data_IF_171951485435
#
_entry.id   IF_171951485435
#
_cell.length_a   1.000
_cell.length_b   1.000
_cell.length_c   1.000
_cell.angle_alpha   90.00
_cell.angle_beta   90.00
_cell.angle_gamma   90.00
#
_symmetry.space_group_name_H-M   'P 1'
#
loop_
_entity.id
_entity.type
_entity.pdbx_description
1 polymer ?
#
# COMPACT_ATOMS: atom_id res chain seq x y z
N UNK A 1 -10.81 -17.59 14.82
CA UNK A 1 -11.75 -16.88 14.59
C UNK A 1 -12.48 -17.10 13.60
N UNK A 2 -11.74 -17.03 12.33
CA UNK A 2 -12.66 -17.78 10.80
C UNK A 2 -12.40 -18.51 10.72
N UNK A 3 -11.14 -19.90 10.96
CA UNK A 3 -10.96 -21.56 10.91
C UNK A 3 -11.45 -21.96 9.53
N UNK A 4 -11.52 -22.86 9.30
CA UNK A 4 -11.42 -24.02 7.72
C UNK A 4 -13.00 -23.51 7.19
N UNK A 5 -13.77 -23.04 7.71
CA UNK A 5 -15.16 -22.50 7.13
C UNK A 5 -15.28 -21.62 6.14
N UNK A 6 -13.96 -20.38 6.07
CA UNK A 6 -13.70 -19.73 4.96
C UNK A 6 -13.02 -20.58 3.82
N UNK A 7 -12.58 -21.22 4.12
CA UNK A 7 -12.05 -21.88 2.17
C UNK A 7 -12.84 -21.93 1.09
N UNK A 8 -13.87 -22.71 1.30
CA UNK A 8 -14.64 -23.42 0.61
C UNK A 8 -16.08 -22.58 0.65
N UNK A 9 -17.44 -22.43 -0.38
CA UNK A 9 -18.23 -22.07 -0.08
C UNK A 9 -18.91 -23.05 -0.53
N UNK A 10 -20.07 -23.62 0.48
CA UNK A 10 -20.94 -24.67 0.59
C UNK A 10 -22.04 -24.28 1.07
N UNK A 11 -22.24 -23.13 0.63
CA UNK A 11 -24.08 -22.81 1.04
C UNK A 11 -24.11 -22.72 2.02
N UNK A 12 -23.92 -22.89 2.98
CA UNK A 12 -24.21 -22.36 4.69
C UNK A 12 -23.83 -21.30 4.77
N UNK A 13 -25.21 -20.98 5.26
CA UNK A 13 -25.26 -19.14 5.95
C UNK A 13 -23.78 -18.77 6.97
N UNK A 14 -23.00 -17.78 7.28
CA UNK A 14 -22.17 -17.20 7.71
C UNK A 14 -20.67 -18.09 7.61
N UNK A 15 -20.79 -18.97 6.58
CA UNK A 15 -19.39 -19.76 6.39
C UNK A 15 -19.04 -19.02 4.75
N UNK A 16 -17.73 -18.85 4.40
CA UNK A 16 -17.21 -18.21 3.61
C UNK A 16 -17.25 -16.75 3.17
N UNK A 17 -18.43 -16.22 3.87
CA UNK A 17 -18.61 -14.75 3.31
C UNK A 17 -17.34 -13.84 3.95
N UNK A 18 -16.28 -13.86 4.14
CA UNK A 18 -15.43 -12.90 4.91
C UNK A 18 -13.50 -13.42 3.79
N UNK A 19 -14.03 -14.14 2.64
CA UNK A 19 -13.22 -14.97 2.06
C UNK A 19 -12.44 -13.93 0.78
N UNK A 20 -13.13 -12.92 0.41
CA UNK A 20 -13.13 -11.99 -0.70
C UNK A 20 -12.49 -10.78 -0.07
N UNK A 21 -13.07 -10.27 1.63
CA UNK A 21 -12.45 -9.45 2.18
C UNK A 21 -10.86 -9.87 2.47
N UNK A 22 -10.35 -11.48 3.06
CA UNK A 22 -9.07 -11.61 3.35
C UNK A 22 -8.13 -11.52 2.57
N UNK A 23 -8.90 -12.09 1.25
CA UNK A 23 -7.90 -12.14 0.32
C UNK A 23 -7.59 -10.66 -0.40
N UNK A 24 -8.71 -9.75 -0.08
CA UNK A 24 -8.14 -8.32 -0.31
C UNK A 24 -7.40 -7.73 0.42
N UNK A 25 -7.24 -8.23 1.64
CA UNK A 25 -6.58 -7.59 2.81
C UNK A 25 -5.10 -6.99 2.49
N UNK A 26 -4.21 -7.89 1.98
CA UNK A 26 -2.83 -7.41 1.57
C UNK A 26 -2.88 -5.94 0.63
N UNK A 27 -4.24 -5.85 -0.45
CA UNK A 27 -3.94 -4.95 -1.25
C UNK A 27 -4.13 -3.20 -0.47
N UNK A 28 -4.86 -3.63 1.01
CA UNK A 28 -4.58 -2.02 1.75
C UNK A 28 -3.39 -1.25 2.25
N UNK A 29 -2.90 -2.63 1.86
CA UNK A 29 -0.83 -2.01 2.22
C UNK A 29 -0.29 -1.04 1.47
N UNK A 30 -1.02 -1.22 0.39
CA UNK A 30 -0.44 -0.36 -0.97
C UNK A 30 -1.44 0.59 -1.61
N UNK A 31 -2.65 -0.09 -1.43
CA UNK A 31 -3.46 1.35 -1.75
C UNK A 31 -3.64 2.29 -1.03
N UNK A 32 -3.23 3.67 -1.83
CA UNK A 32 -3.21 5.02 -1.08
C UNK A 32 -2.00 5.18 -0.77
N UNK A 33 -0.99 4.09 -1.16
CA UNK A 33 0.19 4.51 -0.61
C UNK A 33 0.89 3.25 0.26
N UNK A 34 2.26 2.69 0.03
CA UNK A 34 2.53 1.13 0.46
C UNK A 34 2.93 1.99 2.33
N UNK A 35 2.80 1.06 2.75
CA UNK A 35 3.11 0.90 4.80
C UNK A 35 4.92 2.24 4.99
N UNK A 36 5.29 1.69 3.85
CA UNK A 36 6.80 2.93 3.74
C UNK A 36 6.86 4.27 3.69
N UNK A 37 5.90 4.38 2.17
CA UNK A 37 5.46 5.62 2.21
C UNK A 37 4.41 6.74 3.43
N UNK A 38 3.66 5.90 3.90
CA UNK A 38 2.73 6.31 4.74
C UNK A 38 3.60 6.80 6.17
N UNK A 39 4.64 5.53 6.21
CA UNK A 39 5.94 5.61 7.38
C UNK A 39 6.55 7.51 7.21
N UNK A 40 6.90 7.26 6.13
CA UNK A 40 7.52 8.20 6.04
C UNK A 40 6.89 9.42 5.80
N UNK A 41 5.14 9.72 5.57
CA UNK A 41 4.59 10.98 6.10
C UNK A 41 4.83 10.76 7.02
N UNK A 42 4.25 9.95 7.75
CA UNK A 42 4.15 10.49 9.23
C UNK A 42 5.31 10.99 9.83
N UNK A 43 6.59 10.56 9.32
CA UNK A 43 8.25 11.09 9.98
C UNK A 43 8.41 12.20 9.62
N UNK A 44 7.83 12.70 8.08
CA UNK A 44 8.63 13.94 7.53
C UNK A 44 7.49 15.41 8.05
N UNK A 45 6.13 14.53 7.70
CA UNK A 45 4.85 15.48 8.56
C UNK A 45 4.52 15.86 9.96
N UNK A 46 4.60 14.91 10.15
CA UNK A 46 3.80 14.78 11.97
C UNK A 46 4.96 15.25 12.65
N UNK A 47 5.89 14.50 12.49
CA UNK A 47 6.97 14.50 13.88
C UNK A 47 8.33 14.93 13.31
N UNK A 48 8.41 16.19 12.17
CA UNK A 48 9.17 16.63 11.51
C UNK A 48 10.84 15.97 11.58
N UNK A 49 10.60 14.83 11.28
CA UNK A 49 12.33 14.07 11.12
C UNK A 49 12.99 14.57 10.01
N UNK A 50 14.37 14.26 9.61
CA UNK A 50 14.40 15.05 8.41
C UNK A 50 14.31 14.25 7.17
N UNK A 51 13.67 14.28 5.68
CA UNK A 51 13.13 13.79 4.74
C UNK A 51 14.21 13.50 3.93
N UNK A 52 14.33 11.65 3.55
CA UNK A 52 14.81 11.14 2.83
C UNK A 52 15.33 12.15 1.25
N UNK A 53 16.68 11.84 0.98
CA UNK A 53 17.12 12.30 -0.12
C UNK A 53 16.52 11.77 -1.34
N UNK A 54 15.89 12.55 -2.09
CA UNK A 54 14.67 12.84 -3.51
C UNK A 54 15.84 13.64 -4.43
N UNK A 55 15.32 12.85 -5.19
CA UNK A 55 16.37 13.57 -6.56
C UNK A 55 15.33 13.79 -7.92
N UNK A 56 13.58 13.82 -7.13
CA UNK A 56 13.26 14.35 -8.28
C UNK A 56 12.15 15.56 -7.64
N UNK A 57 11.86 15.29 -6.18
CA UNK A 57 11.37 17.01 -5.46
C UNK A 57 11.30 18.20 -6.20
N UNK A 58 12.70 18.91 -6.75
CA UNK A 58 12.29 20.11 -7.62
C UNK A 58 12.44 20.31 -9.00
N UNK A 59 11.84 19.04 -9.52
CA UNK A 59 11.81 18.79 -11.00
C UNK A 59 10.45 18.55 -10.98
N UNK A 60 10.51 18.80 -12.91
CA UNK A 60 8.71 18.50 -13.09
C UNK A 60 8.84 16.89 -13.57
N UNK A 61 7.57 16.25 -13.52
CA UNK A 61 7.47 14.74 -14.19
C UNK A 61 7.82 14.62 -15.10
N UNK A 62 8.05 15.39 -16.38
CA UNK A 62 8.47 15.00 -17.74
C UNK A 62 10.33 15.18 -17.47
N UNK A 63 10.75 15.70 -16.71
CA UNK A 63 12.07 15.86 -16.30
C UNK A 63 12.92 14.77 -15.65
N UNK A 64 11.75 14.46 -14.56
CA UNK A 64 12.17 12.91 -13.74
C UNK A 64 12.06 11.74 -14.83
N UNK A 65 11.42 11.96 -15.95
CA UNK A 65 11.32 10.62 -16.56
C UNK A 65 12.20 11.00 -17.46
N UNK A 66 12.64 11.93 -18.05
CA UNK A 66 13.75 12.00 -18.83
C UNK A 66 15.11 11.82 -18.28
N UNK A 67 15.38 11.96 -16.98
CA UNK A 67 16.51 11.68 -16.11
C UNK A 67 16.27 9.74 -16.19
N UNK A 68 15.84 9.22 -15.87
CA UNK A 68 15.11 7.70 -15.50
C UNK A 68 15.53 6.74 -16.96
N UNK A 69 15.35 7.78 -18.02
CA UNK A 69 15.27 7.00 -19.66
C UNK A 69 16.75 7.49 -19.82
N UNK A 70 17.71 7.91 -18.96
CA UNK A 70 19.25 8.04 -19.48
C UNK A 70 19.82 7.19 -18.53
N UNK A 71 19.48 6.57 -17.29
CA UNK A 71 20.58 5.71 -16.45
C UNK A 71 20.41 4.41 -17.00
#
# INVERSE_FOLDING_TARGET
>A
ILGARLVADSGEWGTYAWGEHLLGAPGYRIAGGSDEVQRNIVGERVLQLPAEPRVDKDISFAEAQRLSRRA
#
